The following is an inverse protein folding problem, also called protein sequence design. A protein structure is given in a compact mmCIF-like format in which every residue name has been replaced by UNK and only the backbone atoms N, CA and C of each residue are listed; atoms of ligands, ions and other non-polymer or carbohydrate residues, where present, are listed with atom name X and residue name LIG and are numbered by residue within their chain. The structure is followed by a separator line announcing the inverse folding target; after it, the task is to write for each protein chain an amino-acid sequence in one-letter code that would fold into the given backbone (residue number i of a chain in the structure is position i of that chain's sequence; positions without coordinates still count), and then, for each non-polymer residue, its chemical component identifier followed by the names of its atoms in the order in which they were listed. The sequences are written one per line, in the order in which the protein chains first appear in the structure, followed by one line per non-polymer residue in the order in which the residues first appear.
data_IF_162273124309
#
_entry.id   IF_162273124309
#
_cell.length_a   1.000
_cell.length_b   1.000
_cell.length_c   1.000
_cell.angle_alpha   90.00
_cell.angle_beta   90.00
_cell.angle_gamma   90.00
#
_symmetry.space_group_name_H-M   'P 1'
#
loop_
_entity.id
_entity.type
_entity.pdbx_description
1 polymer ?
#
# COMPACT_ATOMS: atom_id res chain seq x y z
N UNK A 1 -19.44 -16.02 -16.80
CA UNK A 1 -17.82 -15.73 -17.64
C UNK A 1 -17.73 -14.46 -16.50
N UNK A 2 -16.37 -14.27 -16.74
CA UNK A 2 -15.92 -12.69 -16.18
C UNK A 2 -15.56 -11.89 -17.54
N UNK A 3 -15.55 -10.60 -17.28
CA UNK A 3 -14.97 -9.92 -17.80
C UNK A 3 -14.32 -8.87 -17.47
N UNK A 4 -13.52 -8.00 -17.86
CA UNK A 4 -12.36 -7.28 -17.53
C UNK A 4 -12.56 -5.51 -18.03
N UNK A 5 -12.58 -4.66 -17.23
CA UNK A 5 -13.03 -3.55 -17.60
C UNK A 5 -12.45 -2.69 -17.05
N UNK A 6 -12.41 -0.84 -17.08
CA UNK A 6 -12.14 -0.11 -16.31
C UNK A 6 -13.21 0.06 -14.76
N UNK A 7 -12.97 -0.02 -14.11
CA UNK A 7 -13.77 0.89 -12.73
C UNK A 7 -14.40 1.92 -13.10
N UNK A 8 -15.16 2.36 -12.16
CA UNK A 8 -15.39 3.89 -12.21
C UNK A 8 -14.96 4.22 -11.00
N UNK A 9 -15.09 5.86 -10.87
CA UNK A 9 -14.62 6.30 -9.28
C UNK A 9 -15.36 6.15 -8.26
N UNK A 10 -16.64 5.75 -8.37
CA UNK A 10 -17.47 5.30 -7.08
C UNK A 10 -18.04 3.96 -6.97
N UNK A 11 -16.67 2.94 -7.76
CA UNK A 11 -16.14 1.87 -7.21
C UNK A 11 -15.10 1.60 -6.36
N UNK A 12 -14.09 2.86 -6.21
CA UNK A 12 -13.21 3.08 -5.34
C UNK A 12 -12.99 2.34 -4.13
N UNK A 13 -14.36 2.66 -3.14
CA UNK A 13 -14.00 1.59 -1.64
C UNK A 13 -14.80 0.85 -1.63
N UNK A 14 -15.46 -0.16 -2.74
CA UNK A 14 -15.10 -1.68 -2.51
C UNK A 14 -14.01 -1.91 -3.17
N UNK A 15 -13.03 -1.23 -4.11
CA UNK A 15 -12.06 -2.13 -4.38
C UNK A 15 -10.62 -1.65 -3.06
N UNK A 16 -10.57 -0.90 -2.26
CA UNK A 16 -10.67 -0.52 -0.54
C UNK A 16 -10.80 -1.46 0.22
N UNK A 17 -12.28 -2.28 0.10
CA UNK A 17 -12.07 -3.06 0.75
C UNK A 17 -11.77 -4.65 0.34
N UNK A 18 -11.84 -4.70 -1.12
CA UNK A 18 -11.24 -6.03 -1.60
C UNK A 18 -9.20 -6.03 -1.55
N UNK A 19 -9.12 -4.89 -1.31
CA UNK A 19 -7.70 -4.88 -1.33
C UNK A 19 -7.19 -5.40 0.33
N UNK A 20 -7.99 -4.31 1.56
CA UNK A 20 -7.19 -4.63 2.90
C UNK A 20 -7.98 -6.00 2.78
N UNK A 21 -9.09 -7.07 2.66
CA UNK A 21 -9.60 -8.20 2.77
C UNK A 21 -8.28 -9.30 2.10
N UNK A 22 -8.10 -9.10 1.26
CA UNK A 22 -6.60 -9.94 0.32
C UNK A 22 -5.41 -9.99 1.24
N UNK A 23 -5.46 -8.68 2.41
CA UNK A 23 -4.02 -8.64 2.55
C UNK A 23 -4.26 -8.69 4.64
N UNK A 24 -5.22 -9.73 4.54
CA UNK A 24 -5.97 -9.86 6.08
C UNK A 24 -4.87 -10.63 6.35
N UNK A 25 -4.48 -11.45 5.98
CA UNK A 25 -3.56 -12.17 6.25
C UNK A 25 -2.37 -12.35 5.98
N UNK A 26 -1.64 -11.27 5.49
CA UNK A 26 -0.44 -10.91 5.42
C UNK A 26 0.04 -10.35 6.40
N UNK A 27 1.52 -11.31 7.16
CA UNK A 27 1.77 -10.67 8.24
C UNK A 27 2.66 -9.53 8.53
N UNK A 28 3.28 -8.79 7.15
CA UNK A 28 3.83 -7.50 6.64
C UNK A 28 2.50 -6.87 7.16
N UNK A 29 1.64 -6.74 6.75
CA UNK A 29 0.69 -5.75 7.21
C UNK A 29 -0.40 -5.74 8.90
N UNK A 30 0.02 -7.04 9.18
CA UNK A 30 -0.29 -6.94 10.76
C UNK A 30 0.45 -6.69 11.59
N UNK A 31 2.18 -6.57 11.47
CA UNK A 31 2.88 -5.97 11.69
C UNK A 31 2.95 -4.26 11.71
N UNK A 32 2.62 -4.08 10.42
CA UNK A 32 2.49 -2.50 10.03
C UNK A 32 1.32 -1.75 10.34
N UNK A 33 0.18 -2.55 10.88
CA UNK A 33 -1.34 -2.00 10.68
C UNK A 33 -1.72 -2.77 12.10
N UNK A 34 -0.88 -3.01 13.59
CA UNK A 34 -1.08 -4.08 14.30
C UNK A 34 -2.96 -3.98 14.94
N UNK A 35 -3.66 -2.10 15.19
CA UNK A 35 -4.90 -2.48 15.39
C UNK A 35 -5.91 -2.34 14.51
N UNK A 36 -7.46 -2.91 14.73
CA UNK A 36 -8.48 -2.45 13.67
C UNK A 36 -8.44 -0.79 13.22
N UNK A 37 -8.64 -0.08 14.03
CA UNK A 37 -8.59 1.00 13.82
C UNK A 37 -7.31 1.74 12.63
N UNK A 38 -6.11 0.96 12.93
CA UNK A 38 -5.08 1.46 11.85
C UNK A 38 -5.18 0.46 10.42
N UNK A 39 -5.93 -0.71 10.74
CA UNK A 39 -6.57 -1.06 9.28
C UNK A 39 -7.56 -0.63 9.08
N UNK A 40 -8.70 -0.05 9.72
CA UNK A 40 -9.96 0.69 8.86
C UNK A 40 -9.50 2.03 7.86
N UNK A 41 -8.05 2.76 8.75
CA UNK A 41 -7.44 4.22 8.37
C UNK A 41 -6.82 3.75 6.81
N UNK A 42 -6.01 2.37 7.09
CA UNK A 42 -5.44 1.91 5.60
C UNK A 42 -6.52 1.57 4.51
N UNK A 43 -7.65 1.12 5.03
CA UNK A 43 -8.85 1.05 3.81
C UNK A 43 -9.45 2.06 3.28
N UNK A 44 -9.66 3.51 4.22
CA UNK A 44 -9.63 4.52 4.18
C UNK A 44 -8.76 5.38 2.93
N UNK A 45 -7.53 5.31 3.26
CA UNK A 45 -6.35 5.54 2.47
C UNK A 45 -6.26 4.88 1.27
N UNK A 46 -6.53 3.39 1.17
CA UNK A 46 -6.34 2.76 -0.40
C UNK A 46 -7.49 3.42 -0.93
N UNK A 47 -9.10 3.98 -0.32
CA UNK A 47 -9.88 3.78 -1.33
C UNK A 47 -9.82 5.26 -2.04
N UNK A 48 -9.07 6.53 -1.65
CA UNK A 48 -9.15 7.71 -1.66
C UNK A 48 -7.50 7.81 -2.97
N UNK A 49 -7.06 7.13 -2.63
CA UNK A 49 -5.53 6.82 -3.39
C UNK A 49 -6.09 5.86 -4.86
N UNK A 50 -7.06 4.58 -4.91
CA UNK A 50 -7.10 3.98 -5.72
C UNK A 50 -8.68 5.13 -6.71
N UNK A 51 -9.11 5.63 -5.98
CA UNK A 51 -10.01 6.97 -6.41
C UNK A 51 -9.34 8.35 -7.18
N UNK A 52 -8.10 8.11 -6.54
CA UNK A 52 -7.20 9.17 -7.45
C UNK A 52 -6.52 8.22 -8.82
N UNK A 53 -5.91 7.36 -8.92
CA UNK A 53 -5.89 6.46 -10.04
C UNK A 53 -6.97 5.96 -10.97
N UNK A 54 -7.83 5.93 -10.40
CA UNK A 54 -8.71 5.68 -11.89
C UNK A 54 -9.01 7.02 -12.33
N UNK A 55 -8.98 7.97 -11.84
CA UNK A 55 -8.95 9.49 -12.10
C UNK A 55 -8.01 9.89 -13.07
N UNK A 56 -6.85 9.37 -12.92
CA UNK A 56 -5.75 9.53 -13.89
C UNK A 56 -5.44 9.56 -15.12
N UNK A 57 -4.99 9.53 -16.04
CA UNK A 57 -4.45 9.28 -17.48
C UNK A 57 -3.15 9.22 -17.47
N UNK A 58 -3.28 7.94 -18.70
CA UNK A 58 -3.73 6.54 -18.59
C UNK A 58 -4.45 5.59 -17.00
N UNK A 59 -5.70 5.84 -17.59
CA UNK A 59 -6.29 4.92 -16.05
C UNK A 59 -5.62 3.65 -16.03
N UNK A 60 -4.72 3.63 -15.02
CA UNK A 60 -3.82 1.79 -14.58
C UNK A 60 -4.47 1.05 -13.56
N UNK A 61 -5.84 0.64 -13.99
CA UNK A 61 -6.89 0.07 -12.96
C UNK A 61 -7.68 -0.81 -13.77
N UNK A 62 -7.43 -2.08 -13.49
CA UNK A 62 -8.98 -2.87 -14.25
C UNK A 62 -9.54 -3.58 -13.31
N UNK A 63 -10.71 -4.05 -13.52
CA UNK A 63 -11.74 -5.03 -12.31
C UNK A 63 -11.75 -6.09 -13.40
N UNK A 64 -12.06 -7.39 -12.60
CA UNK A 64 -12.79 -8.41 -13.06
C UNK A 64 -14.29 -8.66 -12.46
N UNK A 65 -15.06 -8.83 -13.34
CA UNK A 65 -16.49 -8.95 -13.32
C UNK A 65 -16.98 -10.62 -13.26
N UNK A 66 -18.07 -10.65 -12.44
CA UNK A 66 -19.16 -11.81 -12.80
C UNK A 66 -20.23 -11.39 -13.90
N UNK A 67 -21.40 -12.18 -14.08
CA UNK A 67 -22.29 -12.21 -14.48
C UNK A 67 -23.12 -11.03 -13.75
N UNK A 68 -23.35 -11.24 -12.44
CA UNK A 68 -23.98 -10.11 -12.02
C UNK A 68 -23.24 -8.84 -11.74
N UNK A 69 -22.45 -7.81 -12.55
CA UNK A 69 -21.49 -7.55 -12.32
C UNK A 69 -20.98 -6.92 -11.28
N UNK A 70 -20.72 -8.48 -10.41
CA UNK A 70 -19.47 -7.71 -9.28
C UNK A 70 -18.79 -7.53 -9.26
N UNK A 71 -18.02 -7.02 -8.87
CA UNK A 71 -16.26 -6.98 -9.12
C UNK A 71 -15.72 -8.15 -7.94
N UNK A 72 -14.93 -8.94 -8.50
CA UNK A 72 -14.31 -10.18 -7.95
C UNK A 72 -13.02 -10.18 -7.15
N UNK A 73 -12.21 -9.14 -8.10
CA UNK A 73 -10.93 -8.83 -7.92
C UNK A 73 -10.63 -7.44 -9.35
N UNK A 74 -9.61 -6.98 -8.24
CA UNK A 74 -8.65 -6.17 -9.27
C UNK A 74 -6.73 -6.08 -9.54
N UNK A 75 -6.83 -5.42 -10.21
CA UNK A 75 -5.28 -4.86 -10.42
C UNK A 75 -5.25 -3.48 -10.54
N UNK A 76 -4.23 -2.92 -9.96
CA UNK A 76 -3.87 -1.44 -10.38
C UNK A 76 -2.05 -1.56 -10.48
N UNK A 77 -1.73 -0.87 -11.13
CA UNK A 77 -0.34 -0.54 -11.58
C UNK A 77 -0.20 0.74 -11.65
N UNK A 78 1.81 1.07 -11.36
CA UNK A 78 2.29 2.13 -11.24
C UNK A 78 2.88 2.88 -12.65
N UNK A 79 2.81 3.43 -13.38
CA UNK A 79 3.88 3.68 -14.71
C UNK A 79 5.18 4.71 -14.46
N UNK A 80 5.81 4.01 -14.28
CA UNK A 80 7.29 4.34 -13.88
C UNK A 80 7.74 5.12 -15.53
N UNK A 81 7.62 6.48 -15.23
CA UNK A 81 8.02 7.29 -16.52
C UNK A 81 9.81 6.81 -15.64
N UNK A 82 10.41 6.49 -17.16
CA UNK A 82 12.40 6.63 -16.56
C UNK A 82 12.82 8.11 -16.55
N UNK A 83 12.08 9.49 -16.97
CA UNK A 83 12.29 10.42 -17.24
C UNK A 83 12.51 11.31 -15.66
N UNK A 84 11.11 10.64 -15.11
CA UNK A 84 10.41 11.09 -14.38
C UNK A 84 11.09 10.38 -12.44
N UNK A 85 11.63 9.28 -13.03
CA UNK A 85 11.68 8.47 -11.57
C UNK A 85 12.52 9.49 -10.27
N UNK A 86 12.88 10.28 -10.31
CA UNK A 86 13.21 11.04 -9.13
C UNK A 86 12.31 12.07 -9.13
N UNK A 87 10.98 12.60 -9.69
CA UNK A 87 10.19 13.09 -8.77
C UNK A 87 9.28 12.20 -8.65
N UNK A 88 8.96 13.07 -7.09
CA UNK A 88 8.32 12.31 -6.24
C UNK A 88 6.50 11.88 -6.76
N UNK A 89 6.23 10.55 -6.67
CA UNK A 89 4.77 10.57 -7.60
C UNK A 89 4.11 11.23 -6.44
N UNK A 90 3.32 12.20 -7.03
CA UNK A 90 2.31 12.91 -6.53
C UNK A 90 1.10 12.27 -5.49
N UNK A 91 1.80 12.28 -4.25
CA UNK A 91 0.68 11.48 -3.19
C UNK A 91 -0.63 12.70 -3.02
N UNK A 92 -1.68 12.00 -2.80
CA UNK A 92 -3.02 12.31 -2.54
C UNK A 92 -2.39 13.22 -0.96
N UNK A 93 -3.35 15.01 -0.93
CA UNK A 93 -3.34 15.64 0.29
C UNK A 93 -4.07 15.16 1.39
N UNK A 94 -3.44 13.96 1.66
CA UNK A 94 -4.35 13.42 3.11
C UNK A 94 -3.97 14.05 4.22
N UNK A 95 -4.43 14.78 4.49
CA UNK A 95 -4.04 15.85 5.90
C UNK A 95 -4.13 14.12 6.91
N UNK A 96 -3.20 14.42 7.88
CA UNK A 96 -2.94 13.01 8.93
C UNK A 96 -4.07 14.37 10.02
N UNK A 97 -4.80 13.37 10.69
CA UNK A 97 -5.64 14.43 11.61
C UNK A 97 -4.31 14.50 13.01
N UNK A 98 -3.71 15.57 12.70
CA UNK A 98 -2.92 15.54 13.76
C UNK A 98 -3.32 15.82 15.51
N UNK A 99 -3.10 14.66 16.28
CA UNK A 99 -3.37 15.14 17.49
C UNK A 99 -2.19 15.44 18.42
N UNK A 100 -2.60 17.34 18.81
CA UNK A 100 -1.16 18.28 19.02
C UNK A 100 -0.67 18.14 20.16
N UNK A 101 -0.86 16.98 20.86
CA UNK A 101 -0.16 16.30 22.04
C UNK A 101 0.93 15.10 22.23
N UNK A 102 1.36 14.82 21.17
CA UNK A 102 2.05 13.92 20.61
C UNK A 102 4.03 15.08 20.84
N UNK A 103 4.30 14.78 21.90
CA UNK A 103 6.19 15.26 21.96
C UNK A 103 6.62 14.74 21.15
N UNK A 104 7.61 15.57 21.00
CA UNK A 104 8.88 14.54 19.85
C UNK A 104 9.80 15.07 20.44
N UNK A 105 9.97 13.89 21.69
CA UNK A 105 11.02 13.45 22.77
C UNK A 105 11.19 12.07 22.80
N UNK A 106 11.50 11.12 21.86
CA UNK A 106 11.56 9.58 21.30
C UNK A 106 13.05 9.65 21.45
N UNK A 107 13.48 9.56 22.25
CA UNK A 107 14.95 8.53 23.34
C UNK A 107 14.47 7.25 21.99
N UNK A 108 15.55 6.87 21.15
CA UNK A 108 15.29 6.33 20.45
C UNK A 108 15.29 4.57 21.15
N UNK A 109 14.34 4.60 21.85
CA UNK A 109 14.12 2.83 22.47
C UNK A 109 14.60 1.61 21.95
N UNK A 110 15.15 1.07 22.78
CA UNK A 110 15.13 -0.71 22.14
C UNK A 110 13.96 -1.35 21.93
N UNK A 111 12.85 -0.92 22.21
CA UNK A 111 11.86 -1.51 21.57
C UNK A 111 11.17 -1.18 20.20
N UNK A 112 12.38 0.16 19.50
CA UNK A 112 11.71 0.67 18.15
C UNK A 112 12.63 -0.18 17.25
N UNK A 113 14.37 -0.53 17.75
CA UNK A 113 14.48 -1.57 17.29
C UNK A 113 14.67 -3.08 17.27
N UNK A 114 14.01 -3.48 18.39
CA UNK A 114 13.64 -4.39 18.24
C UNK A 114 12.05 -4.81 17.61
N UNK A 115 11.35 -3.91 17.38
CA UNK A 115 9.96 -3.78 16.48
C UNK A 115 10.54 -3.73 15.14
N UNK A 116 11.88 -2.55 14.67
CA UNK A 116 12.17 -3.34 13.17
C UNK A 116 12.55 -3.76 13.08
N UNK A 117 13.64 -5.35 13.70
CA UNK A 117 14.69 -6.39 13.47
C UNK A 117 13.48 -7.27 13.46
N UNK A 118 12.00 -7.11 14.05
CA UNK A 118 11.24 -8.32 13.38
C UNK A 118 10.62 -8.00 12.27
N UNK A 119 9.88 -6.63 11.98
CA UNK A 119 9.92 -6.51 10.62
C UNK A 119 10.43 -6.58 9.55
N UNK A 120 11.41 -6.63 9.85
CA UNK A 120 12.69 -7.38 8.32
C UNK A 120 12.86 -8.37 8.43
N UNK A 121 13.01 -9.61 9.74
CA UNK A 121 12.99 -10.67 9.15
C UNK A 121 11.65 -11.33 8.49
N UNK A 122 10.17 -10.33 9.30
CA UNK A 122 9.10 -11.16 8.33
C UNK A 122 8.77 -10.79 6.57
N UNK A 123 9.35 -9.50 6.53
CA UNK A 123 9.57 -8.99 5.11
C UNK A 123 10.33 -9.81 4.53
N UNK A 124 11.64 -10.05 4.73
CA UNK A 124 12.82 -10.74 4.39
C UNK A 124 11.51 -12.25 4.03
N UNK A 125 10.89 -12.92 4.93
CA UNK A 125 10.58 -14.12 4.61
C UNK A 125 9.32 -14.26 3.77
N UNK A 126 8.65 -13.28 3.79
CA UNK A 126 7.26 -13.03 3.01
C UNK A 126 8.06 -12.85 1.34
N UNK A 127 9.21 -12.06 1.55
CA UNK A 127 9.89 -12.12 0.22
C UNK A 127 10.09 -13.30 -0.32
N UNK A 128 10.99 -14.02 0.48
CA UNK A 128 11.55 -15.07 -0.34
C UNK A 128 10.66 -15.95 -0.74
N UNK A 129 9.27 -16.18 0.03
CA UNK A 129 8.00 -17.20 -0.50
C UNK A 129 7.43 -16.77 -2.17
N UNK A 130 7.60 -15.33 -1.72
CA UNK A 130 6.37 -14.60 -2.83
C UNK A 130 7.45 -14.64 -4.30
N UNK A 131 8.44 -14.29 -3.73
CA UNK A 131 9.49 -13.72 -5.32
C UNK A 131 11.01 -14.78 -5.30
N UNK A 132 10.62 -15.56 -4.72
CA UNK A 132 11.95 -16.79 -4.66
C UNK A 132 13.75 -15.61 -3.91
N UNK A 133 14.51 -16.40 -4.79
CA UNK A 133 15.80 -15.90 -4.84
C UNK A 133 15.60 -14.42 -6.16
N UNK A 134 14.70 -14.29 -6.67
CA UNK A 134 15.30 -12.84 -7.62
C UNK A 134 15.44 -11.71 -6.92
N UNK A 135 16.78 -11.48 -8.00
CA UNK A 135 17.24 -10.32 -7.29
C UNK A 135 16.11 -9.01 -7.74
N UNK A 136 16.03 -7.89 -6.51
CA UNK A 136 15.51 -6.52 -7.08
C UNK A 136 16.11 -5.60 -6.56
N UNK A 137 15.23 -4.05 -7.32
CA UNK A 137 16.13 -3.23 -6.71
C UNK A 137 16.10 -2.90 -5.32
N UNK A 138 17.44 -3.01 -4.75
CA UNK A 138 17.66 -2.28 -3.73
C UNK A 138 17.75 -0.64 -4.01
N UNK A 139 16.88 0.02 -3.70
CA UNK A 139 17.00 1.35 -3.97
C UNK A 139 18.39 1.66 -2.84
N UNK A 140 19.59 2.30 -3.12
CA UNK A 140 20.79 2.79 -2.20
C UNK A 140 19.95 3.95 -1.27
N UNK A 141 19.35 3.74 -0.33
CA UNK A 141 19.51 4.50 0.64
C UNK A 141 20.38 5.16 0.50
N UNK A 142 21.05 6.16 0.79
CA UNK A 142 22.04 6.88 1.25
C UNK A 142 22.72 6.44 2.39
N UNK A 143 23.91 6.12 2.69
CA UNK A 143 24.20 5.33 3.78
C UNK A 143 24.11 6.97 5.01
N UNK A 144 23.37 7.64 5.74
CA UNK A 144 23.33 8.30 6.36
C UNK A 144 24.96 7.72 7.69
N UNK A 145 25.79 8.31 7.38
CA UNK A 145 27.21 8.30 8.10
C UNK A 145 26.80 8.68 9.31
N UNK A 146 27.48 8.04 10.15
CA UNK A 146 27.40 8.25 11.88
C UNK A 146 28.63 9.16 11.95
#
# INVERSE_FOLDING_TARGET
MVVINSPQPSEAQRLGEIYVLSMAENPIIVVQFPTLERRQELRGYFSISIEHAIRKQPDTTLVARNDDERILSFIHWDVIDPQTVDQEAEEPDIQPKVDPTASDDVSVDSEVLSWQSKYVAIAEDARAKSMGQRPYIRKSMPEFGI
#
